data_IF_736861128608
#
_entry.id   IF_736861128608
#
_cell.length_a   1.000
_cell.length_b   1.000
_cell.length_c   1.000
_cell.angle_alpha   90.00
_cell.angle_beta   90.00
_cell.angle_gamma   90.00
#
_symmetry.space_group_name_H-M   'P 1'
#
loop_
_entity.id
_entity.type
_entity.pdbx_description
1 polymer ?
#
# COMPACT_ATOMS: atom_id res chain seq x y z
N UNK A 1 0.05 15.57 -17.15
CA UNK A 1 -0.98 14.87 -17.22
C UNK A 1 -1.67 14.79 -15.70
N UNK A 2 -3.20 14.93 -15.44
CA UNK A 2 -3.65 15.17 -14.03
C UNK A 2 -2.53 13.87 -13.03
N UNK A 3 -2.57 14.54 -12.04
CA UNK A 3 -1.86 13.56 -11.22
C UNK A 3 -3.25 12.72 -10.58
N UNK A 4 -2.67 11.50 -10.79
CA UNK A 4 -3.76 10.84 -9.93
C UNK A 4 -3.45 9.89 -8.63
N UNK A 5 -4.68 10.27 -7.42
CA UNK A 5 -4.61 9.87 -6.69
C UNK A 5 -5.01 8.46 -6.36
N UNK A 6 -4.46 8.00 -5.26
CA UNK A 6 -4.75 6.65 -4.89
C UNK A 6 -4.06 5.99 -3.50
N UNK A 7 -4.45 4.63 -2.98
CA UNK A 7 -3.98 4.10 -1.90
C UNK A 7 -3.82 2.73 -2.05
N UNK A 8 -2.35 2.54 -1.84
CA UNK A 8 -1.79 1.13 -2.55
C UNK A 8 -1.83 -0.09 -1.22
N UNK A 9 -2.51 0.49 0.28
CA UNK A 9 -2.70 -0.72 1.51
C UNK A 9 -4.62 -0.57 2.20
N UNK A 10 -5.00 -1.88 1.76
CA UNK A 10 -6.29 -1.72 2.16
C UNK A 10 -7.00 -3.32 2.36
N UNK A 11 -7.34 -3.55 3.29
CA UNK A 11 -8.12 -4.63 3.65
C UNK A 11 -9.66 -4.54 3.54
N UNK A 12 -10.00 -5.92 3.23
CA UNK A 12 -11.69 -6.51 2.96
C UNK A 12 -12.17 -7.61 3.69
N UNK A 13 -13.35 -7.85 4.01
CA UNK A 13 -13.70 -9.20 4.78
C UNK A 13 -12.79 -10.37 4.14
N UNK A 14 -12.30 -10.08 2.74
CA UNK A 14 -11.49 -12.13 2.86
C UNK A 14 -10.70 -11.49 4.09
N UNK A 15 -10.05 -10.48 4.55
CA UNK A 15 -8.96 -11.05 5.92
C UNK A 15 -9.70 -10.42 7.07
N UNK A 16 -9.21 -9.11 7.41
CA UNK A 16 -9.82 -8.36 8.69
C UNK A 16 -10.27 -6.90 8.86
N UNK A 17 -10.76 -6.20 6.93
CA UNK A 17 -11.37 -5.22 6.91
C UNK A 17 -13.07 -5.39 7.09
N UNK A 18 -13.59 -4.53 7.69
CA UNK A 18 -14.96 -4.62 7.98
C UNK A 18 -16.11 -4.33 6.77
N UNK A 19 -15.57 -3.81 5.36
CA UNK A 19 -16.29 -3.67 4.10
C UNK A 19 -15.78 -4.73 3.41
N UNK A 20 -16.99 -5.43 2.76
CA UNK A 20 -16.83 -6.41 1.17
C UNK A 20 -15.90 -5.09 0.46
N UNK A 21 -15.30 -6.14 -0.64
CA UNK A 21 -14.18 -5.31 -1.86
C UNK A 21 -15.07 -4.37 -2.33
N UNK A 22 -16.34 -4.67 -2.58
CA UNK A 22 -17.51 -3.91 -3.61
C UNK A 22 -17.72 -2.49 -2.40
N UNK A 23 -17.76 -2.91 -1.30
CA UNK A 23 -18.35 -1.64 -0.34
C UNK A 23 -17.17 -0.57 -0.45
N UNK A 24 -15.84 -1.32 0.04
CA UNK A 24 -14.48 -0.96 -0.22
C UNK A 24 -14.29 0.11 -0.90
N UNK A 25 -14.48 -0.32 -2.03
CA UNK A 25 -14.55 0.53 -3.42
C UNK A 25 -15.41 1.70 -3.55
N UNK A 26 -16.57 1.46 -3.57
CA UNK A 26 -17.62 2.33 -3.35
C UNK A 26 -17.06 3.78 -2.54
N UNK A 27 -16.61 3.41 -1.39
CA UNK A 27 -16.24 4.35 -0.07
C UNK A 27 -14.52 5.25 -0.86
N UNK A 28 -13.83 4.46 -1.55
CA UNK A 28 -12.71 5.35 -2.19
C UNK A 28 -13.26 6.19 -3.45
N UNK A 29 -14.29 5.72 -4.23
CA UNK A 29 -14.92 6.11 -5.30
C UNK A 29 -15.26 7.35 -5.07
N UNK A 30 -16.02 7.47 -3.60
CA UNK A 30 -16.95 8.54 -3.21
C UNK A 30 -16.23 9.67 -3.01
N UNK A 31 -14.52 9.41 -2.06
CA UNK A 31 -13.53 10.05 -1.58
C UNK A 31 -12.88 10.80 -2.86
N UNK A 32 -13.57 10.19 -4.18
CA UNK A 32 -12.41 11.19 -5.37
C UNK A 32 -11.35 10.34 -5.70
N UNK A 33 -11.03 9.05 -5.44
CA UNK A 33 -9.64 8.19 -5.63
C UNK A 33 -9.68 7.82 -7.20
N UNK A 34 -8.38 7.55 -7.74
CA UNK A 34 -8.04 7.30 -9.41
C UNK A 34 -7.69 5.87 -9.21
N UNK A 35 -7.19 5.68 -8.18
CA UNK A 35 -6.74 3.74 -8.33
C UNK A 35 -6.98 3.36 -6.50
N UNK A 36 -6.72 2.31 -6.32
CA UNK A 36 -6.93 1.39 -4.99
C UNK A 36 -6.08 0.01 -5.37
N UNK A 37 -5.69 -0.29 -4.41
CA UNK A 37 -5.31 -1.68 -3.94
C UNK A 37 -5.67 -2.54 -2.73
N UNK A 38 -5.93 -3.60 -3.61
CA UNK A 38 -6.75 -4.88 -2.44
C UNK A 38 -5.96 -5.41 -1.99
N UNK A 39 -5.48 -5.52 -0.51
CA UNK A 39 -4.09 -6.19 0.09
C UNK A 39 -4.33 -7.10 1.03
N UNK A 40 -5.22 -7.69 1.10
CA UNK A 40 -5.92 -8.88 2.16
C UNK A 40 -4.26 -9.42 2.70
N UNK A 41 -4.74 -9.98 4.51
CA UNK A 41 -3.49 -10.80 5.00
C UNK A 41 -3.23 -11.92 3.98
N UNK A 42 -2.09 -12.63 3.62
CA UNK A 42 -1.61 -14.12 2.76
C UNK A 42 -2.40 -14.75 3.68
N UNK A 43 -2.10 -15.05 4.86
CA UNK A 43 -2.40 -16.34 5.98
C UNK A 43 -4.11 -16.71 5.96
N UNK A 44 -4.76 -15.05 5.52
CA UNK A 44 -5.81 -15.28 5.39
C UNK A 44 -7.12 -15.87 4.34
N UNK A 45 -6.75 -15.34 3.56
CA UNK A 45 -7.44 -15.45 2.03
C UNK A 45 -6.91 -17.22 1.64
N UNK A 46 -8.14 -17.40 0.49
CA UNK A 46 -7.61 -18.69 -0.58
C UNK A 46 -8.03 -18.30 -1.64
N UNK A 47 -7.92 -19.31 -2.83
CA UNK A 47 -8.45 -19.24 -3.85
C UNK A 47 -9.48 -18.13 -4.46
N UNK A 48 -10.88 -18.35 -3.48
CA UNK A 48 -11.75 -17.78 -3.86
C UNK A 48 -11.67 -16.01 -4.00
N UNK A 49 -10.07 -15.47 -3.02
CA UNK A 49 -10.06 -14.28 -3.02
C UNK A 49 -9.56 -13.61 -4.69
N UNK A 50 -8.30 -14.73 -5.16
CA UNK A 50 -8.05 -14.49 -6.41
C UNK A 50 -9.51 -14.52 -7.81
N UNK A 51 -9.81 -15.26 -7.70
CA UNK A 51 -10.99 -15.88 -8.30
C UNK A 51 -11.89 -14.32 -8.47
N UNK A 52 -12.44 -13.56 -7.22
CA UNK A 52 -13.40 -12.73 -7.33
C UNK A 52 -12.48 -11.08 -7.79
N UNK A 53 -11.46 -11.16 -7.39
CA UNK A 53 -10.64 -9.74 -7.50
C UNK A 53 -10.86 -9.28 -8.88
N UNK A 54 -10.61 -9.94 -10.14
CA UNK A 54 -10.45 -9.66 -11.54
C UNK A 54 -11.96 -9.64 -12.13
N UNK A 55 -13.21 -10.00 -11.39
CA UNK A 55 -14.61 -10.01 -11.47
C UNK A 55 -14.86 -8.27 -10.78
N UNK A 56 -14.30 -7.68 -10.21
CA UNK A 56 -14.58 -6.72 -9.27
C UNK A 56 -14.71 -5.66 -10.64
N UNK A 57 -15.41 -4.67 -10.75
CA UNK A 57 -16.02 -3.77 -11.49
C UNK A 57 -16.03 -2.15 -10.70
N UNK A 58 -15.53 -1.06 -11.41
CA UNK A 58 -14.71 0.24 -10.69
C UNK A 58 -14.34 1.26 -11.75
N UNK A 59 -14.87 2.17 -11.29
CA UNK A 59 -14.15 3.28 -12.22
C UNK A 59 -12.86 3.65 -11.32
N UNK A 60 -12.11 3.35 -10.82
CA UNK A 60 -10.92 3.40 -9.98
C UNK A 60 -10.12 2.41 -11.02
N UNK A 61 -8.86 2.22 -11.13
CA UNK A 61 -8.00 1.39 -11.83
C UNK A 61 -7.62 0.55 -10.22
N UNK A 62 -8.21 -0.62 -10.41
CA UNK A 62 -8.31 -1.61 -9.26
C UNK A 62 -6.31 -2.45 -9.26
N UNK A 63 -5.53 -2.20 -8.40
CA UNK A 63 -4.72 -3.66 -8.17
C UNK A 63 -4.75 -4.70 -7.45
N UNK A 64 -4.32 -5.61 -7.74
CA UNK A 64 -4.73 -6.78 -6.79
C UNK A 64 -3.60 -6.79 -6.31
N UNK A 65 -3.47 -7.69 -4.77
CA UNK A 65 -2.32 -7.53 -4.01
C UNK A 65 -2.47 -8.54 -2.73
N UNK A 66 -1.68 -8.36 -2.17
CA UNK A 66 -1.84 -9.42 -0.98
C UNK A 66 -0.80 -8.34 0.63
N UNK A 67 -0.95 -8.60 1.61
CA UNK A 67 0.32 -8.51 2.62
C UNK A 67 0.38 -9.80 3.48
N UNK A 68 1.58 -9.97 2.35
CA UNK A 68 2.24 -11.21 3.12
C UNK A 68 3.35 -10.64 4.56
N UNK A 69 2.95 -11.79 5.40
CA UNK A 69 3.58 -12.04 6.48
C UNK A 69 5.25 -12.63 6.41
N UNK A 70 6.20 -12.05 6.59
CA UNK A 70 7.82 -12.27 6.56
C UNK A 70 8.39 -13.31 7.42
N UNK A 71 8.22 -14.28 7.40
CA UNK A 71 8.51 -15.01 8.32
C UNK A 71 10.02 -15.22 9.21
N UNK A 72 11.10 -14.28 8.48
CA UNK A 72 11.87 -14.20 9.74
C UNK A 72 11.84 -12.98 11.02
N UNK A 73 10.80 -11.92 10.64
CA UNK A 73 10.37 -10.93 11.64
C UNK A 73 8.64 -11.26 11.78
N UNK A 74 8.49 -10.25 12.71
CA UNK A 74 6.77 -9.83 12.71
C UNK A 74 6.93 -8.88 11.67
N UNK A 75 6.87 -8.73 10.60
CA UNK A 75 7.15 -8.08 9.50
C UNK A 75 5.90 -8.38 8.30
N UNK A 76 5.62 -6.54 7.69
CA UNK A 76 4.38 -7.12 7.07
C UNK A 76 5.19 -6.26 5.13
N UNK A 77 4.78 -7.39 4.43
CA UNK A 77 5.25 -7.07 3.04
C UNK A 77 4.37 -6.53 2.34
N UNK A 78 3.60 -5.24 2.06
CA UNK A 78 2.37 -5.28 0.67
C UNK A 78 3.28 -5.78 -0.59
N UNK A 79 2.47 -6.62 -1.22
CA UNK A 79 3.11 -6.77 -2.63
C UNK A 79 1.38 -6.56 -3.58
N UNK A 80 2.11 -5.33 -4.38
CA UNK A 80 0.97 -4.83 -5.17
C UNK A 80 0.81 -5.19 -6.35
N UNK A 81 -0.19 -6.09 -6.96
CA UNK A 81 0.61 -6.59 -8.85
C UNK A 81 -0.13 -5.46 -10.11
N UNK A 82 0.79 -5.31 -10.57
CA UNK A 82 0.28 -4.49 -11.90
C UNK A 82 0.25 -5.62 -13.09
N UNK A 83 0.30 -5.43 -14.49
CA UNK A 83 -0.03 -6.42 -15.43
C UNK A 83 1.12 -6.83 -15.91
N UNK A 84 2.42 -6.63 -15.71
CA UNK A 84 3.78 -6.69 -15.51
C UNK A 84 5.07 -6.42 -14.46
N UNK A 85 4.74 -5.24 -13.79
CA UNK A 85 5.32 -4.72 -12.49
C UNK A 85 4.66 -5.54 -11.52
N UNK A 86 5.78 -5.90 -10.48
CA UNK A 86 4.96 -5.69 -9.02
C UNK A 86 5.76 -4.82 -7.94
N UNK A 87 5.06 -4.07 -7.31
CA UNK A 87 5.71 -2.97 -6.03
C UNK A 87 5.89 -4.47 -4.73
N UNK A 88 7.10 -4.02 -3.90
CA UNK A 88 6.95 -4.45 -2.75
C UNK A 88 7.11 -3.49 -1.92
N UNK A 89 6.56 -3.36 -0.59
CA UNK A 89 6.62 -2.54 0.51
C UNK A 89 7.18 -3.22 1.56
N UNK A 90 8.09 -2.23 2.12
CA UNK A 90 7.79 -2.24 4.20
C UNK A 90 6.17 -1.64 4.68
N UNK A 91 5.77 -2.41 4.71
CA UNK A 91 5.04 -2.25 5.23
C UNK A 91 4.59 -1.44 6.81
N UNK A 92 4.50 -0.08 7.43
CA UNK A 92 3.79 0.17 8.56
C UNK A 92 5.31 0.02 9.76
N UNK A 93 6.44 0.28 9.30
CA UNK A 93 7.80 -0.08 9.88
C UNK A 93 7.56 0.73 11.71
N UNK A 94 6.30 1.72 11.71
CA UNK A 94 5.81 2.45 13.11
C UNK A 94 5.08 1.26 13.83
N UNK A 95 4.68 0.23 13.17
CA UNK A 95 3.63 -0.78 14.24
C UNK A 95 4.66 -1.52 15.18
N UNK A 96 5.85 -1.84 14.48
CA UNK A 96 6.77 -2.15 15.25
C UNK A 96 7.37 -1.76 16.12
N UNK A 97 7.60 -0.84 16.16
CA UNK A 97 8.29 0.39 17.22
C UNK A 97 9.73 0.64 16.29
N UNK A 98 9.99 0.23 14.81
CA UNK A 98 11.83 0.04 14.71
C UNK A 98 12.16 1.83 14.90
N UNK A 99 13.21 1.46 14.94
CA UNK A 99 14.41 2.79 14.82
C UNK A 99 14.90 2.33 13.45
N UNK A 100 15.34 3.31 13.04
CA UNK A 100 15.71 4.01 11.68
C UNK A 100 16.85 3.10 11.48
N UNK A 101 17.61 2.43 11.88
CA UNK A 101 19.03 1.09 12.00
C UNK A 101 18.24 -0.08 11.80
N UNK A 102 17.00 -0.17 12.68
CA UNK A 102 16.55 -1.59 12.79
C UNK A 102 15.72 -1.69 11.28
N UNK A 103 14.95 -0.94 11.06
CA UNK A 103 13.87 -0.31 9.60
C UNK A 103 15.08 -0.79 8.29
N UNK A 104 16.43 -0.12 8.34
CA UNK A 104 17.56 0.10 7.71
C UNK A 104 17.71 -1.65 7.38
N UNK A 105 18.19 -2.49 8.53
CA UNK A 105 19.00 -3.44 8.78
C UNK A 105 18.22 -4.69 8.02
N UNK A 106 16.03 -4.54 8.79
CA UNK A 106 15.02 -5.18 8.41
C UNK A 106 15.20 -4.99 6.38
N UNK A 107 15.39 -4.01 6.25
CA UNK A 107 15.26 -4.18 4.53
C UNK A 107 15.97 -5.08 3.97
N UNK A 108 17.14 -4.66 4.54
CA UNK A 108 18.52 -5.49 3.93
C UNK A 108 18.72 -6.93 3.88
N UNK A 109 17.67 -7.84 4.87
CA UNK A 109 17.88 -8.74 5.18
C UNK A 109 16.60 -9.53 4.77
N UNK A 110 15.76 -8.79 4.72
CA UNK A 110 14.63 -9.07 3.58
C UNK A 110 15.01 -8.98 2.14
N UNK A 111 15.59 -8.33 1.98
CA UNK A 111 16.94 -8.01 0.05
C UNK A 111 17.54 -9.56 0.21
N UNK A 112 18.39 -9.92 1.24
CA UNK A 112 19.39 -10.99 0.95
C UNK A 112 18.77 -12.17 0.78
N UNK A 113 17.51 -12.41 1.20
CA UNK A 113 16.74 -13.20 1.21
C UNK A 113 16.04 -13.37 -0.79
N UNK A 114 16.16 -12.59 -0.61
CA UNK A 114 15.71 -12.17 -2.34
C UNK A 114 14.40 -11.56 -2.66
N UNK A 115 13.94 -10.96 -1.93
CA UNK A 115 12.94 -9.95 -1.79
C UNK A 115 13.15 -8.72 -2.01
N UNK A 116 12.94 -8.04 -3.35
CA UNK A 116 14.07 -6.70 -3.22
C UNK A 116 12.37 -5.81 -2.94
N UNK A 117 12.65 -5.23 -2.18
CA UNK A 117 11.91 -3.80 -1.79
C UNK A 117 12.23 -2.70 -2.32
N UNK A 118 10.68 -1.98 -2.67
CA UNK A 118 10.87 -1.00 -3.84
C UNK A 118 10.41 0.53 -2.49
N UNK A 119 9.77 0.21 -2.01
CA UNK A 119 9.25 1.15 -1.17
C UNK A 119 9.20 1.11 0.78
N UNK A 120 8.59 1.94 1.12
CA UNK A 120 8.73 2.28 2.79
C UNK A 120 7.11 2.59 3.13
N UNK A 121 6.28 2.01 3.62
CA UNK A 121 5.37 3.65 4.33
C UNK A 121 5.50 4.35 5.39
N UNK A 122 5.38 5.27 5.18
CA UNK A 122 5.59 6.29 6.27
C UNK A 122 4.47 6.70 7.45
N UNK A 123 3.53 5.53 6.97
CA UNK A 123 2.32 5.96 7.67
C UNK A 123 1.94 4.57 9.03
N UNK A 124 1.06 4.79 9.58
CA UNK A 124 0.49 3.81 10.17
C UNK A 124 -1.27 3.83 10.26
N UNK A 125 -1.86 2.94 9.63
CA UNK A 125 -3.29 3.19 10.02
C UNK A 125 -3.96 4.85 9.26
N UNK A 126 -3.20 5.33 8.05
CA UNK A 126 -3.03 6.69 7.76
C UNK A 126 -2.79 7.59 8.37
N UNK A 127 -2.23 7.73 9.80
CA UNK A 127 -1.45 8.66 10.42
C UNK A 127 0.16 8.60 9.95
N UNK A 128 0.44 9.38 9.43
CA UNK A 128 1.58 9.98 9.46
C UNK A 128 2.63 9.62 10.01
N UNK A 129 4.16 9.32 10.24
CA UNK A 129 5.13 9.05 10.80
C UNK A 129 6.29 9.08 10.28
N UNK A 130 6.39 10.48 10.59
CA UNK A 130 8.02 11.42 9.68
C UNK A 130 9.36 10.97 10.22
N UNK A 131 9.58 9.58 11.13
CA UNK A 131 10.62 8.81 10.97
C UNK A 131 10.95 8.43 10.35
N UNK A 132 9.61 7.53 9.55
CA UNK A 132 10.18 7.24 8.38
C UNK A 132 10.51 7.77 7.12
N UNK A 133 10.48 8.70 7.24
CA UNK A 133 10.94 10.11 5.44
C UNK A 133 12.69 10.03 6.12
N UNK A 134 13.20 9.81 6.62
CA UNK A 134 14.34 9.70 6.90
C UNK A 134 15.61 9.37 5.43
N UNK A 135 16.01 10.31 5.21
CA UNK A 135 17.11 9.79 3.87
C UNK A 135 17.98 8.07 3.93
N UNK A 136 18.43 8.12 5.48
CA UNK A 136 18.98 7.23 5.67
C UNK A 136 18.07 6.08 5.70
N UNK A 137 16.97 5.58 5.41
CA UNK A 137 15.85 4.36 4.63
C UNK A 137 16.43 4.38 3.32
N UNK A 138 16.98 3.39 2.61
CA UNK A 138 17.35 3.64 1.22
C UNK A 138 15.84 3.16 -0.20
N UNK A 139 14.39 3.27 0.70
CA UNK A 139 13.73 2.89 0.30
C UNK A 139 12.74 4.21 -0.49
N UNK A 140 11.98 4.36 -1.21
CA UNK A 140 11.14 5.19 -1.70
C UNK A 140 9.72 5.41 -0.57
N UNK A 141 9.70 6.28 -0.46
CA UNK A 141 8.51 6.63 0.73
C UNK A 141 7.37 6.62 0.05
N UNK A 142 6.12 6.01 0.66
CA UNK A 142 4.94 6.18 0.41
C UNK A 142 3.72 6.17 1.64
N UNK A 143 2.86 6.79 1.33
CA UNK A 143 1.39 7.13 2.23
C UNK A 143 0.61 6.13 1.65
N UNK A 144 0.11 5.57 2.96
CA UNK A 144 -1.06 4.35 2.67
C UNK A 144 -2.00 4.70 3.81
N UNK A 145 -3.48 4.13 3.47
CA UNK A 145 -4.35 4.24 4.80
C UNK A 145 -3.81 3.02 5.40
N UNK A 146 -3.63 2.19 4.87
CA UNK A 146 -3.92 0.49 6.00
C UNK A 146 -5.37 0.38 6.29
N UNK A 147 -5.92 0.22 5.72
CA UNK A 147 -7.53 0.81 5.73
C UNK A 147 -8.43 -0.78 5.81
N UNK A 148 -8.81 -0.87 7.26
CA UNK A 148 -9.13 -1.73 7.93
C UNK A 148 -11.02 -1.46 8.25
N UNK A 149 -11.57 -0.02 8.41
CA UNK A 149 -12.79 0.75 8.71
C UNK A 149 -12.77 1.75 8.34
N UNK A 150 -13.83 2.53 8.14
CA UNK A 150 -14.16 3.66 7.49
C UNK A 150 -13.53 4.82 8.11
N UNK A 151 -13.07 4.59 9.73
CA UNK A 151 -11.84 5.85 10.09
C UNK A 151 -10.80 6.01 9.49
N UNK A 152 -9.90 4.90 8.77
CA UNK A 152 -8.92 4.82 8.12
C UNK A 152 -8.88 5.62 7.15
N UNK A 153 -10.19 5.66 6.11
CA UNK A 153 -10.32 5.69 4.57
C UNK A 153 -10.23 6.89 4.26
N UNK A 154 -9.10 7.76 3.31
CA UNK A 154 -8.83 8.38 3.18
C UNK A 154 -8.26 9.46 4.09
N UNK A 155 -7.61 9.10 4.74
CA UNK A 155 -6.22 9.75 5.40
C UNK A 155 -4.89 10.00 4.74
N UNK A 156 -3.92 9.05 4.33
CA UNK A 156 -3.15 9.20 3.32
C UNK A 156 -3.17 8.61 2.39
N UNK A 157 -2.48 9.41 1.41
CA UNK A 157 -2.29 8.68 0.35
C UNK A 157 -1.24 8.91 -0.90
N UNK A 158 -0.77 8.48 -1.81
CA UNK A 158 -0.17 8.94 -2.98
C UNK A 158 -0.79 9.52 -4.36
N UNK A 159 -0.26 10.69 -4.59
CA UNK A 159 -0.73 11.21 -6.16
C UNK A 159 0.40 11.54 -6.67
N UNK A 160 -0.11 10.40 -8.25
CA UNK A 160 0.97 9.80 -9.19
C UNK A 160 1.30 10.69 -10.35
N UNK A 161 2.29 11.71 -10.85
CA UNK A 161 2.15 11.79 -12.02
C UNK A 161 2.70 10.69 -13.58
N UNK A 162 1.64 9.86 -13.85
CA UNK A 162 1.72 8.84 -14.48
C UNK A 162 0.48 9.00 -15.23
N UNK A 163 0.84 8.16 -16.90
CA UNK A 163 -0.49 7.42 -17.43
C UNK A 163 -1.39 6.74 -16.54
N UNK A 164 -2.96 6.58 -16.32
CA UNK A 164 -3.51 5.83 -15.94
C UNK A 164 -3.46 4.22 -16.63
N UNK A 165 -2.07 3.12 -16.00
CA UNK A 165 -2.12 2.30 -16.41
C UNK A 165 -1.27 1.68 -14.59
N UNK A 166 -1.93 0.46 -14.67
CA UNK A 166 -0.67 -0.20 -13.31
C UNK A 166 0.60 -0.54 -13.53
N UNK A 167 0.90 -0.64 -14.53
CA UNK A 167 2.40 -0.32 -14.21
C UNK A 167 3.01 0.62 -14.56
N UNK A 168 2.51 1.87 -15.40
CA UNK A 168 2.90 3.11 -15.13
C UNK A 168 2.86 3.66 -14.00
N UNK A 169 2.57 3.32 -13.08
CA UNK A 169 1.70 3.62 -11.88
C UNK A 169 2.81 3.03 -10.72
N UNK A 170 3.18 1.89 -10.87
CA UNK A 170 4.32 1.43 -10.39
C UNK A 170 6.04 2.19 -10.46
N UNK A 171 5.48 2.32 -11.97
CA UNK A 171 7.48 2.36 -12.34
C UNK A 171 7.24 4.30 -11.58
N UNK A 172 6.07 4.91 -11.83
CA UNK A 172 6.57 6.06 -11.56
C UNK A 172 6.50 6.54 -10.08
N UNK A 173 5.96 5.53 -9.33
CA UNK A 173 6.13 5.09 -7.80
C UNK A 173 7.82 5.16 -7.54
N UNK A 174 8.20 4.21 -8.18
CA UNK A 174 10.11 4.14 -7.97
C UNK A 174 10.97 4.86 -7.99
N UNK A 175 10.40 5.41 -9.54
CA UNK A 175 11.08 7.07 -10.16
C UNK A 175 10.95 8.26 -8.86
N UNK A 176 9.53 8.33 -8.13
CA UNK A 176 9.82 8.87 -7.24
C UNK A 176 9.00 10.38 -8.06
N UNK A 177 8.03 10.12 -9.01
CA UNK A 177 7.35 10.88 -9.70
C UNK A 177 5.55 11.09 -9.50
N UNK A 178 5.97 11.52 -7.55
CA UNK A 178 5.08 11.19 -7.15
C UNK A 178 4.67 12.29 -5.98
N UNK A 179 3.80 12.66 -5.09
CA UNK A 179 3.59 13.13 -3.84
C UNK A 179 3.32 12.44 -2.75
N UNK A 180 3.25 12.84 -1.92
CA UNK A 180 2.18 12.26 -0.56
C UNK A 180 1.41 13.09 -0.08
N UNK A 181 -0.13 12.66 0.17
CA UNK A 181 -1.32 13.59 0.53
C UNK A 181 -1.56 13.02 1.84
N UNK A 182 -1.81 13.81 2.79
CA UNK A 182 -2.44 13.44 4.32
C UNK A 182 -3.72 14.33 4.51
N UNK A 183 -4.67 13.55 5.14
CA UNK A 183 -6.02 14.41 5.63
C UNK A 183 -5.52 15.71 6.52
N UNK A 184 -6.68 16.76 6.39
CA UNK A 184 -6.26 17.59 7.40
C UNK A 184 -6.38 16.83 9.01
N UNK A 185 -5.50 17.11 10.08
CA UNK A 185 -5.53 16.44 11.11
C UNK A 185 -5.05 14.74 11.40
N UNK A 186 -4.21 14.25 10.26
CA UNK A 186 -3.86 13.10 10.46
C UNK A 186 -2.45 12.69 11.12
N UNK A 187 -2.19 14.06 12.55
CA UNK A 187 -1.27 14.11 12.69
C UNK A 187 -1.22 13.27 14.30
#
# INVERSE_FOLDING_TARGET
>A
MPWLRGNLHAHTTYSDGVKAPGQLIAEYEALGYDFLAITDHEDRIGQSYWRALPRLSSRLLLFHGVELNYPGFDQHIGKVLGDHETLYVLNHPARYKLSIDETVERAHVIGDDGLRLDAIEVTETGHHRPLYESGEIPLVKIATDDAHKPVHFGRAWVEVDAARSRDAIIRAIRAGDFRLGFAPGGD
#
